data_IF_168070977983
#
_entry.id   IF_168070977983
#
_cell.length_a   1.000
_cell.length_b   1.000
_cell.length_c   1.000
_cell.angle_alpha   90.00
_cell.angle_beta   90.00
_cell.angle_gamma   90.00
#
_symmetry.space_group_name_H-M   'P 1'
#
loop_
_entity.id
_entity.type
_entity.pdbx_description
1 polymer ?
#
# COMPACT_ATOMS: atom_id res chain seq x y z
N UNK A 1 -95.95 -43.63 -4.35
CA UNK A 1 -96.45 -42.89 -5.76
C UNK A 1 -95.15 -41.55 -5.66
N UNK A 2 -93.88 -41.64 -6.52
CA UNK A 2 -92.68 -40.64 -6.39
C UNK A 2 -93.37 -39.50 -6.66
N UNK A 3 -92.87 -38.18 -5.99
CA UNK A 3 -93.09 -36.81 -6.07
C UNK A 3 -92.42 -36.70 -6.91
N UNK A 4 -92.84 -35.37 -7.90
CA UNK A 4 -91.90 -35.17 -9.09
C UNK A 4 -90.58 -34.36 -8.33
N UNK A 5 -89.72 -33.92 -8.92
CA UNK A 5 -88.91 -32.89 -8.21
C UNK A 5 -89.14 -31.46 -8.12
N UNK A 6 -89.00 -30.76 -7.49
CA UNK A 6 -90.04 -29.18 -7.76
C UNK A 6 -90.66 -28.70 -6.08
N UNK A 7 -90.96 -27.40 -6.19
CA UNK A 7 -91.37 -27.12 -5.25
C UNK A 7 -92.88 -27.36 -4.49
N UNK A 8 -93.62 -27.26 -3.77
CA UNK A 8 -94.66 -28.03 -3.26
C UNK A 8 -94.95 -27.20 -1.89
N UNK A 9 -96.56 -26.67 -2.23
CA UNK A 9 -97.13 -25.89 -1.14
C UNK A 9 -97.89 -26.92 -0.11
N UNK A 10 -97.67 -26.82 1.22
CA UNK A 10 -98.39 -27.94 1.89
C UNK A 10 -99.64 -27.48 2.81
N UNK A 11 -100.66 -28.19 2.29
CA UNK A 11 -101.84 -27.50 3.12
C UNK A 11 -102.43 -28.72 4.10
N UNK A 12 -102.77 -27.98 5.16
CA UNK A 12 -103.40 -29.19 6.06
C UNK A 12 -104.78 -29.05 5.95
N UNK A 13 -105.65 -30.16 6.17
CA UNK A 13 -106.84 -30.17 6.17
C UNK A 13 -107.56 -31.07 7.41
N UNK A 14 -108.20 -30.20 8.16
CA UNK A 14 -108.81 -30.71 9.35
C UNK A 14 -110.42 -30.61 9.21
N UNK A 15 -110.62 -31.68 9.68
CA UNK A 15 -112.50 -32.25 9.43
C UNK A 15 -113.05 -30.87 10.87
N UNK A 16 -113.97 -29.88 10.23
CA UNK A 16 -114.78 -28.76 11.07
C UNK A 16 -113.61 -27.54 10.73
N UNK A 17 -112.68 -27.10 10.52
CA UNK A 17 -111.43 -26.48 10.48
C UNK A 17 -111.40 -26.28 8.82
N UNK A 18 -111.24 -24.71 8.41
CA UNK A 18 -110.73 -23.97 6.92
C UNK A 18 -109.26 -24.57 6.89
N UNK A 19 -108.74 -25.24 5.20
CA UNK A 19 -107.32 -25.33 5.34
C UNK A 19 -106.39 -24.47 5.13
N UNK A 20 -105.54 -24.81 6.14
CA UNK A 20 -104.00 -23.98 6.42
C UNK A 20 -103.19 -24.45 6.10
N UNK A 21 -102.43 -23.13 5.29
CA UNK A 21 -100.89 -23.91 4.96
C UNK A 21 -100.24 -24.15 6.14
N UNK A 22 -99.50 -25.32 5.71
CA UNK A 22 -98.10 -25.99 6.52
C UNK A 22 -96.79 -25.37 6.44
N UNK A 23 -96.60 -25.21 4.93
CA UNK A 23 -95.65 -24.76 4.78
C UNK A 23 -94.99 -25.26 3.18
N UNK A 24 -93.61 -24.76 2.74
CA UNK A 24 -93.49 -24.91 1.62
C UNK A 24 -92.35 -25.91 1.71
N UNK A 25 -92.51 -27.10 0.84
CA UNK A 25 -91.30 -28.21 0.44
C UNK A 25 -90.22 -28.07 -0.52
N UNK A 26 -89.48 -28.29 -0.56
CA UNK A 26 -88.38 -28.26 -1.69
C UNK A 26 -87.91 -30.11 -1.83
N UNK A 27 -88.56 -30.44 -2.99
CA UNK A 27 -87.99 -31.59 -3.38
C UNK A 27 -86.92 -31.64 -4.74
N UNK A 28 -86.03 -32.11 -4.53
CA UNK A 28 -84.42 -32.21 -5.33
C UNK A 28 -84.78 -33.53 -5.89
N UNK A 29 -83.65 -33.81 -7.35
CA UNK A 29 -83.25 -34.82 -7.58
C UNK A 29 -82.66 -35.49 -7.52
N UNK A 30 -81.96 -35.28 -5.60
CA UNK A 30 -80.89 -36.20 -4.89
C UNK A 30 -81.75 -36.60 -3.91
N UNK A 31 -82.88 -35.72 -3.55
CA UNK A 31 -83.47 -35.91 -2.63
C UNK A 31 -84.13 -37.79 -1.83
N UNK A 32 -83.62 -38.06 -0.22
CA UNK A 32 -83.61 -39.03 0.06
C UNK A 32 -85.28 -39.35 0.20
N UNK A 33 -85.61 -40.32 0.11
CA UNK A 33 -87.12 -40.81 0.79
C UNK A 33 -87.71 -40.53 1.91
N UNK A 34 -88.53 -40.14 2.74
CA UNK A 34 -88.36 -40.02 3.30
C UNK A 34 -90.17 -39.39 3.82
N UNK A 35 -90.62 -38.66 5.00
CA UNK A 35 -91.74 -38.54 5.30
C UNK A 35 -92.18 -36.62 4.81
N UNK A 36 -93.34 -36.36 5.23
CA UNK A 36 -93.62 -34.74 5.04
C UNK A 36 -93.28 -34.15 5.57
N UNK A 37 -92.78 -34.48 7.10
CA UNK A 37 -92.46 -33.53 7.88
C UNK A 37 -90.99 -33.58 8.22
N UNK A 38 -90.02 -34.45 7.37
CA UNK A 38 -88.92 -34.24 7.38
C UNK A 38 -88.87 -32.74 6.01
N UNK A 39 -89.11 -33.27 5.36
CA UNK A 39 -89.41 -32.32 4.16
C UNK A 39 -89.57 -31.04 4.81
N UNK A 40 -90.55 -30.71 5.59
CA UNK A 40 -91.00 -29.19 6.34
C UNK A 40 -90.33 -28.22 7.08
N UNK A 41 -89.59 -29.47 8.11
CA UNK A 41 -88.68 -29.09 8.92
C UNK A 41 -86.94 -28.94 8.30
N UNK A 42 -86.64 -29.45 6.36
CA UNK A 42 -85.14 -29.45 6.27
C UNK A 42 -85.06 -28.04 5.87
N UNK A 43 -84.04 -27.72 5.97
CA UNK A 43 -82.80 -26.10 5.57
C UNK A 43 -83.34 -26.53 3.92
N UNK A 44 -83.88 -25.72 3.26
CA UNK A 44 -83.73 -25.47 2.00
C UNK A 44 -82.49 -24.16 1.77
N UNK A 45 -82.59 -24.34 0.00
CA UNK A 45 -81.58 -23.41 -0.22
C UNK A 45 -81.67 -22.02 -0.02
N UNK A 46 -82.57 -21.65 0.06
CA UNK A 46 -82.87 -20.04 0.03
C UNK A 46 -82.71 -19.54 1.71
N UNK A 47 -82.69 -20.82 2.60
CA UNK A 47 -82.11 -20.58 4.24
C UNK A 47 -80.83 -20.28 4.27
N UNK A 48 -79.79 -21.36 3.33
CA UNK A 48 -78.74 -21.62 3.53
C UNK A 48 -78.25 -20.18 2.55
N UNK A 49 -78.21 -19.73 1.47
CA UNK A 49 -77.90 -18.52 0.37
C UNK A 49 -77.71 -17.28 1.22
N UNK A 50 -78.08 -17.11 2.39
CA UNK A 50 -78.02 -15.46 3.52
C UNK A 50 -76.21 -16.14 4.23
N UNK A 51 -76.15 -16.89 3.92
CA UNK A 51 -74.89 -17.80 5.07
C UNK A 51 -73.88 -17.91 4.04
N UNK A 52 -73.70 -18.16 2.56
CA UNK A 52 -73.01 -18.67 1.85
C UNK A 52 -72.72 -17.05 1.35
N UNK A 53 -73.52 -15.96 0.77
CA UNK A 53 -73.31 -15.21 0.68
C UNK A 53 -72.48 -14.28 1.43
N UNK A 54 -72.31 -14.64 2.90
CA UNK A 54 -71.63 -13.88 4.11
C UNK A 54 -70.25 -14.52 3.79
N UNK A 55 -70.30 -15.74 3.41
CA UNK A 55 -68.80 -16.40 3.54
C UNK A 55 -67.70 -15.92 2.32
N UNK A 56 -68.78 -15.35 1.22
CA UNK A 56 -68.19 -15.33 -0.24
C UNK A 56 -67.28 -13.87 0.12
N UNK A 57 -68.36 -12.80 0.66
CA UNK A 57 -67.90 -11.83 1.21
C UNK A 57 -66.74 -11.75 2.05
N UNK A 58 -66.53 -12.29 3.20
CA UNK A 58 -65.46 -12.90 3.89
C UNK A 58 -64.06 -13.33 3.20
N UNK A 59 -64.59 -13.80 2.10
CA UNK A 59 -63.48 -14.60 1.32
C UNK A 59 -62.69 -13.85 0.46
N UNK A 60 -63.58 -12.94 -0.13
CA UNK A 60 -63.56 -11.42 -0.68
C UNK A 60 -62.30 -10.44 -0.11
N UNK A 61 -62.97 -10.48 1.08
CA UNK A 61 -62.32 -9.60 1.65
C UNK A 61 -60.98 -10.00 2.24
N UNK A 62 -60.72 -10.92 2.50
CA UNK A 62 -59.32 -11.96 2.71
C UNK A 62 -58.39 -12.11 1.50
N UNK A 63 -59.18 -11.64 0.31
CA UNK A 63 -58.16 -12.43 -1.00
C UNK A 63 -57.47 -10.82 -1.21
N UNK A 64 -59.00 -10.12 -0.76
CA UNK A 64 -57.98 -8.12 -1.06
C UNK A 64 -57.26 -7.97 -0.13
N UNK A 65 -57.26 -8.35 1.03
CA UNK A 65 -56.34 -7.99 1.87
C UNK A 65 -54.75 -9.14 1.84
N UNK A 66 -54.78 -10.21 1.18
CA UNK A 66 -53.85 -11.07 0.35
C UNK A 66 -52.75 -10.04 -0.10
N UNK A 67 -54.19 -9.81 -1.10
CA UNK A 67 -53.74 -8.70 -2.52
C UNK A 67 -52.48 -7.69 -2.21
N UNK A 68 -53.10 -7.09 -1.38
CA UNK A 68 -52.50 -5.32 -0.47
C UNK A 68 -51.16 -6.40 -0.05
N UNK A 69 -51.29 -7.20 1.15
CA UNK A 69 -50.07 -7.49 1.85
C UNK A 69 -49.02 -8.22 0.64
N UNK A 70 -49.54 -8.89 -0.61
CA UNK A 70 -48.45 -9.33 -1.64
C UNK A 70 -48.03 -7.93 -2.06
N UNK A 71 -48.42 -7.00 -2.18
CA UNK A 71 -48.40 -5.51 -3.50
C UNK A 71 -47.60 -5.24 -2.25
N UNK A 72 -47.62 -4.87 -0.66
CA UNK A 72 -46.36 -4.59 -0.07
C UNK A 72 -45.11 -5.13 -0.09
N UNK A 73 -44.94 -6.15 0.22
CA UNK A 73 -44.00 -7.05 0.21
C UNK A 73 -43.23 -7.02 -1.31
N UNK A 74 -44.04 -6.89 -2.47
CA UNK A 74 -42.94 -6.75 -3.13
C UNK A 74 -42.41 -5.59 -3.65
N UNK A 75 -43.14 -3.98 -2.73
CA UNK A 75 -42.19 -3.16 -3.10
C UNK A 75 -41.34 -2.76 -1.90
N UNK A 76 -41.38 -3.61 -1.03
CA UNK A 76 -40.03 -3.85 0.23
C UNK A 76 -39.08 -4.84 -0.61
N UNK A 77 -39.32 -6.08 -1.10
CA UNK A 77 -38.09 -6.70 -2.44
C UNK A 77 -37.83 -5.78 -3.11
N UNK A 78 -38.23 -4.60 -3.68
CA UNK A 78 -37.97 -4.26 -4.82
C UNK A 78 -36.76 -3.32 -4.41
N UNK A 79 -37.08 -2.57 -2.91
CA UNK A 79 -36.41 -1.75 -2.11
C UNK A 79 -35.15 -2.18 -1.90
N UNK A 80 -35.23 -3.17 -1.57
CA UNK A 80 -34.14 -4.58 -0.97
C UNK A 80 -33.12 -4.86 -2.02
N UNK A 81 -34.13 -5.41 -3.31
CA UNK A 81 -32.95 -5.13 -4.62
C UNK A 81 -32.09 -4.20 -5.11
N UNK A 82 -32.58 -2.90 -4.77
CA UNK A 82 -32.53 -1.24 -4.89
C UNK A 82 -30.96 -1.49 -3.86
N UNK A 83 -31.46 -1.59 -2.99
CA UNK A 83 -30.32 -1.48 -1.97
C UNK A 83 -29.03 -2.37 -2.10
N UNK A 84 -29.05 -3.48 -2.44
CA UNK A 84 -28.13 -4.62 -2.88
C UNK A 84 -27.23 -4.20 -4.21
N UNK A 85 -28.30 -4.03 -4.66
CA UNK A 85 -27.49 -2.87 -6.21
C UNK A 85 -26.71 -1.82 -5.87
N UNK A 86 -26.87 -0.94 -4.80
CA UNK A 86 -25.64 0.09 -4.46
C UNK A 86 -25.05 -0.62 -3.65
N UNK A 87 -25.06 -1.37 -2.69
CA UNK A 87 -24.08 -2.09 -2.40
C UNK A 87 -22.71 -2.74 -2.97
N UNK A 88 -23.34 -3.24 -4.05
CA UNK A 88 -22.70 -4.27 -4.76
C UNK A 88 -21.74 -2.87 -5.68
N UNK A 89 -22.07 -2.06 -6.38
CA UNK A 89 -21.54 -0.87 -7.11
C UNK A 89 -20.65 -0.40 -6.08
N UNK A 90 -20.99 -0.31 -4.55
CA UNK A 90 -20.00 0.48 -3.66
C UNK A 90 -18.50 -0.50 -3.69
N UNK A 91 -19.25 -2.26 -3.40
CA UNK A 91 -17.98 -3.00 -3.44
C UNK A 91 -16.89 -2.94 -4.59
N UNK A 92 -17.72 -2.72 -5.93
CA UNK A 92 -16.97 -2.82 -7.09
C UNK A 92 -16.00 -1.51 -7.25
N UNK A 93 -16.09 -0.23 -6.36
CA UNK A 93 -15.39 0.94 -6.31
C UNK A 93 -14.26 0.48 -5.40
N UNK A 94 -15.14 -0.18 -3.89
CA UNK A 94 -14.35 -0.20 -3.50
C UNK A 94 -12.79 -1.32 -3.79
N UNK A 95 -12.99 -1.90 -4.53
CA UNK A 95 -12.33 -3.12 -5.13
C UNK A 95 -11.36 -2.46 -6.36
N UNK A 96 -11.63 -1.63 -7.28
CA UNK A 96 -11.37 -0.67 -7.77
C UNK A 96 -9.91 0.23 -7.33
N UNK A 97 -10.40 0.72 -6.11
CA UNK A 97 -9.52 1.29 -4.89
C UNK A 97 -8.49 0.30 -4.53
N UNK A 98 -8.64 -0.60 -3.71
CA UNK A 98 -7.48 -1.27 -3.29
C UNK A 98 -6.79 -2.07 -4.66
N UNK A 99 -6.83 -1.98 -5.56
CA UNK A 99 -5.89 -2.31 -7.08
C UNK A 99 -5.06 -0.81 -7.33
N UNK A 100 -5.67 0.13 -7.13
CA UNK A 100 -5.42 1.41 -7.44
C UNK A 100 -3.79 1.48 -6.57
N UNK A 101 -4.87 1.41 -4.92
CA UNK A 101 -3.49 1.45 -3.97
C UNK A 101 -2.48 0.50 -3.69
N UNK A 102 -2.73 -0.39 -4.32
CA UNK A 102 -1.76 -1.90 -4.31
C UNK A 102 -0.68 -1.57 -5.85
N UNK A 103 -1.50 -0.94 -6.33
CA UNK A 103 0.01 -0.04 -7.66
C UNK A 103 0.89 0.50 -7.10
N UNK A 104 0.26 1.51 -6.51
CA UNK A 104 0.86 2.66 -5.64
C UNK A 104 1.71 2.04 -4.82
N UNK A 105 1.50 1.36 -3.93
CA UNK A 105 2.66 0.86 -3.20
C UNK A 105 3.80 -0.19 -3.50
N UNK A 106 3.42 -0.78 -4.90
CA UNK A 106 4.52 -1.56 -5.72
C UNK A 106 5.62 -0.76 -6.23
N UNK A 107 4.75 0.67 -6.76
CA UNK A 107 5.63 1.83 -7.50
C UNK A 107 6.80 2.48 -6.46
N UNK A 108 6.21 2.41 -5.22
CA UNK A 108 6.56 3.19 -4.43
C UNK A 108 7.58 2.44 -3.93
N UNK A 109 7.22 0.76 -3.52
CA UNK A 109 8.55 -0.15 -3.08
C UNK A 109 9.89 -0.30 -4.53
N UNK A 110 9.62 -0.11 -5.44
CA UNK A 110 10.35 0.17 -6.61
C UNK A 110 11.60 1.35 -6.66
N UNK A 111 10.73 2.22 -6.42
CA UNK A 111 10.97 3.62 -6.08
C UNK A 111 12.38 3.84 -5.14
N UNK A 112 12.01 2.77 -3.91
CA UNK A 112 12.99 2.74 -2.64
C UNK A 112 13.88 1.88 -2.95
N UNK A 113 13.79 0.73 -3.51
CA UNK A 113 14.85 -0.06 -4.84
C UNK A 113 15.93 0.77 -5.39
N UNK A 114 15.26 1.50 -6.12
CA UNK A 114 16.40 2.16 -7.04
C UNK A 114 17.25 3.32 -6.54
N UNK A 115 16.46 3.91 -5.17
CA UNK A 115 16.94 4.72 -4.45
C UNK A 115 18.54 4.24 -3.32
N UNK A 116 17.82 2.99 -2.96
CA UNK A 116 18.76 2.10 -2.02
C UNK A 116 20.14 1.90 -2.89
N UNK A 117 19.82 1.12 -4.32
CA UNK A 117 20.92 1.04 -5.17
C UNK A 117 21.80 2.47 -5.62
N UNK A 118 21.34 3.25 -5.85
CA UNK A 118 22.04 4.74 -6.02
C UNK A 118 22.43 4.93 -4.97
N UNK A 119 22.10 4.58 -3.62
CA UNK A 119 23.18 5.32 -2.46
C UNK A 119 24.42 4.40 -2.36
N UNK A 120 23.86 3.04 -2.53
CA UNK A 120 24.79 2.01 -2.14
C UNK A 120 25.75 2.65 -3.52
N UNK A 121 26.07 2.95 -4.75
CA UNK A 121 26.75 3.15 -5.69
C UNK A 121 27.42 4.64 -5.30
N UNK A 122 26.69 5.68 -4.50
CA UNK A 122 27.46 6.94 -4.56
C UNK A 122 28.42 6.31 -2.73
N UNK A 123 28.07 5.47 -2.16
CA UNK A 123 29.02 4.67 -1.24
C UNK A 123 30.49 4.59 -1.27
N UNK A 124 30.13 3.45 -2.62
CA UNK A 124 30.99 2.57 -3.02
C UNK A 124 31.87 4.21 -3.78
N UNK A 125 31.62 4.88 -4.76
CA UNK A 125 32.06 6.20 -5.18
C UNK A 125 33.12 7.16 -4.59
N UNK A 126 32.14 6.95 -2.91
CA UNK A 126 32.74 7.71 -1.70
C UNK A 126 34.03 7.31 -1.23
N UNK A 127 34.11 5.39 -1.28
CA UNK A 127 34.85 4.69 -0.30
C UNK A 127 36.07 4.50 -1.50
N UNK A 128 35.84 4.47 -2.86
CA UNK A 128 37.17 5.23 -4.00
C UNK A 128 37.90 5.98 -3.59
N UNK A 129 37.41 7.02 -3.91
CA UNK A 129 37.96 8.22 -3.33
C UNK A 129 38.58 8.48 -1.95
N UNK A 130 38.21 8.08 -1.03
CA UNK A 130 38.79 7.95 0.14
C UNK A 130 40.03 7.43 0.05
N UNK A 131 39.98 6.16 -0.67
CA UNK A 131 41.30 5.52 -0.47
C UNK A 131 42.13 6.45 -1.68
N UNK A 132 42.19 6.74 -2.81
CA UNK A 132 42.42 7.47 -3.59
C UNK A 132 43.04 8.66 -2.88
N UNK A 133 42.49 9.50 -2.34
CA UNK A 133 42.91 10.37 -0.90
C UNK A 133 43.95 9.90 -0.21
N UNK A 134 44.01 9.04 0.70
CA UNK A 134 45.07 8.27 1.12
C UNK A 134 46.00 7.66 0.70
N UNK A 135 46.21 7.33 -0.36
CA UNK A 135 47.12 7.01 -1.83
C UNK A 135 47.92 8.07 -1.94
N UNK A 136 47.54 8.79 -2.20
CA UNK A 136 47.69 10.89 -2.36
C UNK A 136 48.35 11.33 -1.35
N UNK A 137 48.21 11.07 -0.07
CA UNK A 137 48.72 11.33 1.45
C UNK A 137 49.72 10.32 1.37
N UNK A 138 50.15 9.81 1.15
CA UNK A 138 50.85 8.80 1.75
C UNK A 138 52.25 9.00 0.73
N UNK A 139 51.56 9.29 -0.74
CA UNK A 139 52.78 9.95 -1.57
C UNK A 139 53.25 10.83 -1.29
N UNK A 140 52.38 12.00 -0.77
CA UNK A 140 53.14 13.19 -0.11
C UNK A 140 53.61 13.33 1.01
N UNK A 141 53.85 12.15 2.01
CA UNK A 141 54.54 11.81 2.91
C UNK A 141 55.97 11.47 2.35
N UNK A 142 55.93 10.39 1.66
CA UNK A 142 57.19 10.01 0.90
C UNK A 142 57.63 11.56 0.46
N UNK A 143 57.40 11.92 -0.60
CA UNK A 143 57.93 13.39 -1.35
C UNK A 143 58.20 13.71 -0.33
N UNK A 144 57.81 14.60 1.17
CA UNK A 144 58.78 15.04 2.22
C UNK A 144 60.01 14.82 2.64
N UNK A 145 59.68 13.20 3.19
CA UNK A 145 60.83 12.48 3.30
C UNK A 145 62.52 12.60 2.56
N UNK A 146 61.74 12.11 1.56
CA UNK A 146 63.18 12.32 0.20
C UNK A 146 63.09 13.91 -0.15
N UNK A 147 62.50 15.23 0.10
CA UNK A 147 63.33 16.23 0.02
C UNK A 147 64.16 16.63 1.48
N UNK A 148 63.26 16.19 3.01
CA UNK A 148 64.42 16.19 4.03
C UNK A 148 65.46 15.58 3.78
N UNK A 149 65.58 14.31 2.59
CA UNK A 149 67.23 13.68 2.92
C UNK A 149 68.05 14.54 1.97
N UNK A 150 67.32 14.90 0.66
CA UNK A 150 67.75 16.09 -0.35
C UNK A 150 68.51 16.96 0.73
N UNK A 151 67.77 17.93 0.85
CA UNK A 151 68.53 19.05 2.29
C UNK A 151 69.73 18.75 3.16
N UNK A 152 69.42 17.46 3.93
CA UNK A 152 70.30 17.07 4.29
C UNK A 152 71.45 16.90 4.20
N UNK A 153 71.57 16.29 2.70
CA UNK A 153 72.56 15.78 1.68
C UNK A 153 73.46 16.98 1.05
N UNK A 154 72.16 18.01 0.92
CA UNK A 154 72.91 19.74 0.33
C UNK A 154 73.75 20.22 1.59
N UNK A 155 72.80 19.89 2.82
CA UNK A 155 73.77 20.93 3.98
C UNK A 155 74.73 20.14 4.54
N UNK A 156 75.21 18.72 4.16
CA UNK A 156 76.42 18.13 4.23
C UNK A 156 77.56 18.85 3.27
N UNK A 157 77.27 18.39 2.26
CA UNK A 157 77.94 19.23 0.85
C UNK A 157 78.32 20.76 1.09
N UNK A 158 77.84 21.25 1.59
CA UNK A 158 78.21 22.95 1.71
C UNK A 158 78.82 23.07 3.05
N UNK A 159 78.63 22.48 4.06
CA UNK A 159 79.92 21.84 4.86
C UNK A 159 81.08 21.34 4.67
N UNK A 160 81.32 20.61 3.64
CA UNK A 160 82.47 19.82 3.27
C UNK A 160 83.40 21.11 2.53
N UNK A 161 82.48 22.08 1.41
CA UNK A 161 82.80 23.01 0.71
C UNK A 161 83.90 23.94 1.85
N UNK A 162 82.60 24.01 2.85
CA UNK A 162 83.32 25.11 3.92
C UNK A 162 85.16 25.01 4.13
N UNK A 163 85.34 23.68 4.84
CA UNK A 163 86.09 23.13 5.00
C UNK A 163 87.36 22.90 4.52
N UNK A 164 86.85 22.47 2.93
CA UNK A 164 87.74 22.73 2.04
C UNK A 164 88.21 24.17 1.23
N UNK A 165 87.68 25.05 1.56
CA UNK A 165 87.98 26.30 1.55
C UNK A 165 89.12 26.99 2.52
N UNK A 166 88.48 26.53 3.73
CA UNK A 166 89.78 26.80 4.95
C UNK A 166 90.77 26.12 4.98
N UNK A 167 90.56 24.67 4.29
CA UNK A 167 91.90 24.06 4.35
C UNK A 167 92.99 25.09 3.23
N UNK A 168 92.05 25.09 2.03
CA UNK A 168 92.73 26.28 1.02
C UNK A 168 93.41 27.43 1.25
N UNK A 169 92.52 27.98 2.11
CA UNK A 169 93.51 29.26 2.61
C UNK A 169 94.75 29.67 3.65
N UNK A 170 94.65 28.45 4.51
CA UNK A 170 95.43 27.66 5.30
C UNK A 170 96.70 27.44 4.49
N UNK A 171 96.81 26.83 3.27
CA UNK A 171 98.03 26.02 2.61
C UNK A 171 98.29 27.63 1.93
N UNK A 172 97.57 28.48 1.34
CA UNK A 172 97.61 29.38 0.67
C UNK A 172 98.48 30.75 1.91
N UNK A 173 98.36 30.62 3.07
CA UNK A 173 98.85 31.24 3.79
C UNK A 173 100.45 30.69 3.98
N UNK A 174 100.35 29.93 4.64
CA UNK A 174 101.71 28.86 4.82
C UNK A 174 102.87 28.92 3.55
N UNK A 175 102.00 28.80 2.25
CA UNK A 175 103.00 28.75 1.29
C UNK A 175 103.42 30.87 0.45
N UNK A 176 102.33 31.27 1.18
CA UNK A 176 103.04 33.18 1.72
C UNK A 176 104.01 33.25 2.55
N UNK A 177 103.89 32.17 3.78
CA UNK A 177 104.91 32.59 4.58
C UNK A 177 106.26 32.15 4.74
N UNK A 178 106.24 30.93 3.65
CA UNK A 178 107.04 30.20 2.93
C UNK A 178 108.04 31.01 2.30
N UNK A 179 107.35 31.68 1.24
CA UNK A 179 107.91 32.55 0.09
C UNK A 179 108.40 34.02 0.79
N UNK A 180 108.17 34.35 2.07
CA UNK A 180 108.69 35.49 3.06
C UNK A 180 110.05 35.31 3.16
N UNK A 181 109.94 34.02 3.78
CA UNK A 181 111.29 33.47 4.31
C UNK A 181 112.32 32.94 3.73
N UNK A 182 111.69 32.50 2.20
CA UNK A 182 113.05 32.54 1.40
C UNK A 182 113.14 33.94 0.79
N UNK A 183 112.47 34.66 0.93
CA UNK A 183 112.89 36.09 0.45
C UNK A 183 113.94 36.53 1.56
N UNK A 184 113.64 36.60 2.82
CA UNK A 184 114.54 36.94 3.98
C UNK A 184 115.59 36.39 3.48
N UNK A 185 115.72 34.83 2.96
CA UNK A 185 116.98 34.53 2.96
C UNK A 185 117.87 35.10 1.98
N UNK A 186 117.32 35.17 0.67
CA UNK A 186 118.05 36.05 -0.19
C UNK A 186 118.70 37.22 0.39
N UNK A 187 117.78 37.97 0.94
CA UNK A 187 118.23 39.88 1.04
C UNK A 187 119.52 39.27 1.93
N UNK A 188 119.89 38.27 3.30
CA UNK A 188 120.30 37.56 4.14
C UNK A 188 121.75 37.80 3.67
N UNK A 189 121.26 36.46 2.44
CA UNK A 189 122.84 35.93 1.61
C UNK A 189 123.29 37.15 0.58
N UNK A 190 122.71 38.11 -0.01
CA UNK A 190 123.06 39.28 -0.79
C UNK A 190 123.86 40.02 0.38
N UNK A 191 123.13 40.40 2.29
CA UNK A 191 124.25 41.32 2.53
C UNK A 191 124.99 40.39 3.10
N UNK A 192 125.61 38.76 3.49
CA UNK A 192 126.53 37.91 3.37
C UNK A 192 127.59 38.38 2.76
N UNK A 193 127.03 38.17 1.14
CA UNK A 193 128.40 38.39 0.01
C UNK A 193 129.10 39.91 0.04
N UNK A 194 128.05 40.43 0.33
CA UNK A 194 128.24 41.59 1.04
C UNK A 194 129.70 42.20 1.92
N UNK A 195 129.66 41.59 2.52
CA UNK A 195 130.88 41.03 4.10
C UNK A 195 132.13 40.39 3.91
N UNK A 196 132.36 40.45 2.84
CA UNK A 196 133.76 38.86 1.86
C UNK A 196 134.82 40.08 2.26
N UNK A 197 135.65 40.14 2.59
CA UNK A 197 136.94 41.29 2.49
C UNK A 197 137.72 40.72 1.36
N UNK A 198 138.24 42.09 0.43
CA UNK A 198 138.93 41.40 -0.95
C UNK A 198 140.05 40.99 -0.44
N UNK A 199 140.63 39.67 -0.88
CA UNK A 199 141.85 39.58 -0.87
C UNK A 199 143.05 40.31 -2.09
#
# INVERSE_FOLDING_TARGET
>A
MDVEYGQYSVILLVEGFPPSHAGTITVYEDSQPGTLNDFLGAMTEDDARPEALRRFELMVEEAARHAEEAKKNAGEAETSARNAGISAGQAEKSAVNAETSAGDASESARQATESAASAKQSEDASSSSASAAAQKASESSQSAAEAELSRKTAESAAGNASRDATTAAEKARESAESAQSAEQSRIAAEDAVNRIPPW
#
